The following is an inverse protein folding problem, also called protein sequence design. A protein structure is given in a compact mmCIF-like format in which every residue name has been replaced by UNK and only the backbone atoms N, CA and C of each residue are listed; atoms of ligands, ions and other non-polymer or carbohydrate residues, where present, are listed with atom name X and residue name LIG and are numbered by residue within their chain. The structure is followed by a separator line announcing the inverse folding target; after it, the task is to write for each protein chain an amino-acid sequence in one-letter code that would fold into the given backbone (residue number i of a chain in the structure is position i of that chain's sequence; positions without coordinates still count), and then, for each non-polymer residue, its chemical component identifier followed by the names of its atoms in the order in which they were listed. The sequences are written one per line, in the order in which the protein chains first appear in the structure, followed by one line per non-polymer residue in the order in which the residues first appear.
data_IF_517366918821
#
_entry.id   IF_517366918821
#
_cell.length_a   1.000
_cell.length_b   1.000
_cell.length_c   1.000
_cell.angle_alpha   90.00
_cell.angle_beta   90.00
_cell.angle_gamma   90.00
#
_symmetry.space_group_name_H-M   'P 1'
#
loop_
_entity.id
_entity.type
_entity.pdbx_description
1 polymer ?
#
# COMPACT_ATOMS: atom_id res chain seq x y z
N UNK A 1 -9.49 2.83 7.47
CA UNK A 1 -9.14 2.29 6.43
C UNK A 1 -9.68 1.29 5.45
N UNK A 2 -9.88 -0.08 5.76
CA UNK A 2 -10.58 -1.30 5.81
C UNK A 2 -12.17 -1.33 5.12
N UNK A 3 -12.83 -0.53 6.32
CA UNK A 3 -14.42 0.12 6.17
C UNK A 3 -14.67 0.92 4.85
N UNK A 4 -13.93 1.71 4.48
CA UNK A 4 -14.14 2.70 3.37
C UNK A 4 -14.12 2.08 2.11
N UNK A 5 -12.69 1.15 1.95
CA UNK A 5 -12.85 0.46 0.89
C UNK A 5 -14.06 -0.71 0.82
N UNK A 6 -14.45 -1.02 1.38
CA UNK A 6 -16.00 -2.12 1.96
C UNK A 6 -16.98 -1.07 1.35
N UNK A 7 -17.39 -0.04 2.04
CA UNK A 7 -18.39 0.90 1.48
C UNK A 7 -18.35 1.26 0.05
N UNK A 8 -16.90 0.94 -1.07
CA UNK A 8 -16.54 1.81 -2.30
C UNK A 8 -17.18 0.30 -3.19
N UNK A 9 -17.00 -0.74 -2.41
CA UNK A 9 -17.12 -2.05 -3.29
C UNK A 9 -18.82 -1.88 -3.52
N UNK A 10 -19.36 -1.75 -2.56
CA UNK A 10 -20.95 -1.84 -2.68
C UNK A 10 -21.42 -0.69 -3.78
N UNK A 11 -20.48 0.14 -3.49
CA UNK A 11 -20.79 1.53 -5.25
C UNK A 11 -20.56 0.80 -6.27
N UNK A 12 -19.56 0.44 -6.70
CA UNK A 12 -18.17 0.11 -7.18
C UNK A 12 -17.85 -1.42 -7.07
N UNK A 13 -18.75 -2.20 -8.00
CA UNK A 13 -17.84 -3.77 -8.13
C UNK A 13 -16.98 -4.43 -8.17
N UNK A 14 -15.75 -2.84 -9.09
CA UNK A 14 -14.97 -3.23 -9.75
C UNK A 14 -13.71 -2.70 -8.91
N UNK A 15 -14.04 -2.27 -7.70
CA UNK A 15 -13.25 -1.80 -6.43
C UNK A 15 -12.70 -2.96 -5.67
N UNK A 16 -11.58 -3.79 -6.04
CA UNK A 16 -10.89 -5.14 -5.76
C UNK A 16 -9.72 -5.15 -4.31
N UNK A 17 -9.03 -3.50 -4.93
CA UNK A 17 -7.52 -3.24 -4.56
C UNK A 17 -7.63 -2.10 -3.51
N UNK A 18 -7.10 -1.99 -2.02
CA UNK A 18 -6.78 -1.48 -1.25
C UNK A 18 -5.47 -1.26 -1.10
N UNK A 19 -4.48 -0.66 -1.95
CA UNK A 19 -3.57 -0.24 -1.86
C UNK A 19 -3.24 1.09 -0.69
N UNK A 20 -2.19 0.57 0.03
CA UNK A 20 -2.07 1.21 1.26
C UNK A 20 -0.71 1.28 1.90
N UNK A 21 0.00 1.44 2.91
CA UNK A 21 1.42 1.48 2.96
C UNK A 21 3.07 1.15 1.70
N UNK A 22 3.91 1.80 2.68
CA UNK A 22 5.15 1.87 1.94
C UNK A 22 6.16 0.49 2.91
N UNK A 23 7.41 0.89 2.62
CA UNK A 23 8.19 0.02 3.14
C UNK A 23 8.50 0.16 4.92
N UNK A 24 8.38 1.45 5.08
CA UNK A 24 8.58 1.57 6.32
C UNK A 24 7.43 1.14 7.52
N UNK A 25 6.00 1.24 6.86
CA UNK A 25 4.66 0.96 7.68
C UNK A 25 3.85 -0.01 6.89
N UNK A 26 4.27 -1.22 6.50
CA UNK A 26 4.14 -2.66 5.65
C UNK A 26 3.17 -3.06 6.95
N UNK A 27 3.53 -3.36 8.27
CA UNK A 27 3.22 -4.04 9.44
C UNK A 27 1.56 -3.26 9.66
N UNK A 28 2.01 -1.87 9.62
CA UNK A 28 0.90 -1.16 10.20
C UNK A 28 -0.78 -1.32 8.80
N UNK A 29 0.06 -1.59 7.44
CA UNK A 29 -0.99 -1.34 6.57
C UNK A 29 -1.74 -2.75 6.47
N UNK A 30 -0.88 -3.87 6.52
CA UNK A 30 -1.49 -5.12 6.87
C UNK A 30 -2.71 -5.03 8.02
N UNK A 31 -2.18 -4.43 9.30
CA UNK A 31 -3.18 -4.24 10.05
C UNK A 31 -4.65 -3.74 9.51
N UNK A 32 -4.28 -2.65 8.91
CA UNK A 32 -5.52 -1.59 9.01
C UNK A 32 -6.44 -2.27 7.44
N UNK A 33 -5.95 -3.42 6.52
CA UNK A 33 -6.56 -4.23 5.66
C UNK A 33 -6.09 -3.73 4.30
N UNK A 34 -4.99 -3.23 4.11
CA UNK A 34 -4.15 -3.55 2.74
C UNK A 34 -4.22 -4.28 1.93
N UNK A 35 -4.74 -4.68 0.59
CA UNK A 35 -4.66 -5.77 -0.36
C UNK A 35 -3.37 -5.24 -1.38
N UNK A 36 -2.93 -5.07 -1.23
CA UNK A 36 -1.66 -3.99 -1.62
C UNK A 36 -0.28 -3.37 -0.94
N UNK A 37 0.43 -3.78 -0.52
CA UNK A 37 1.83 -2.47 -0.02
C UNK A 37 2.79 -2.37 -1.22
N UNK A 38 3.70 -1.23 -1.09
CA UNK A 38 4.30 -0.94 -2.09
C UNK A 38 5.76 -0.75 -1.25
N UNK A 39 6.76 -1.87 -1.56
CA UNK A 39 7.57 -2.11 -1.35
C UNK A 39 9.39 -1.49 -2.18
N UNK A 40 9.39 -0.35 -2.02
CA UNK A 40 11.33 0.01 -2.77
C UNK A 40 11.99 -0.80 -1.71
N UNK A 41 12.40 0.67 -0.77
CA UNK A 41 13.90 0.49 -0.17
C UNK A 41 14.05 -0.44 -0.33
N UNK A 42 13.14 -1.63 1.07
CA UNK A 42 13.62 -2.59 1.61
C UNK A 42 14.36 -4.09 0.45
N UNK A 43 13.97 -3.37 -1.01
CA UNK A 43 14.61 -4.40 -1.85
C UNK A 43 14.77 -3.53 -2.85
N UNK A 44 15.41 -2.77 -3.01
CA UNK A 44 16.80 -1.57 -3.91
C UNK A 44 17.41 -1.13 -3.20
N UNK A 45 17.35 -1.31 -1.81
CA UNK A 45 18.11 -0.02 -1.04
C UNK A 45 17.87 1.55 -1.15
N UNK A 46 19.03 2.10 -0.63
CA UNK A 46 18.56 3.67 -0.58
C UNK A 46 18.62 3.96 -2.31
N UNK A 47 18.35 5.36 -2.54
CA UNK A 47 18.58 5.95 -4.32
C UNK A 47 19.85 6.84 -3.94
N UNK A 48 20.87 6.05 -5.00
CA UNK A 48 22.53 6.77 -5.53
C UNK A 48 21.99 7.89 -6.40
N UNK A 49 22.39 9.16 -5.26
CA UNK A 49 21.99 10.61 -6.35
C UNK A 49 23.78 10.85 -6.69
N UNK A 50 24.98 10.12 -6.15
CA UNK A 50 26.24 10.83 -6.10
C UNK A 50 26.50 10.84 -8.07
N UNK A 51 25.67 10.48 -8.66
CA UNK A 51 25.98 10.20 -10.32
C UNK A 51 24.99 11.62 -10.76
N UNK A 52 24.84 12.60 -10.27
CA UNK A 52 23.75 13.83 -10.68
C UNK A 52 24.36 14.85 -10.96
#
# INVERSE_FOLDING_TARGET
MAESCEALKDRFTTVDTLSLGMTDDMEAAIAAGSTMVRIGTAIFGARDYSAR
#
